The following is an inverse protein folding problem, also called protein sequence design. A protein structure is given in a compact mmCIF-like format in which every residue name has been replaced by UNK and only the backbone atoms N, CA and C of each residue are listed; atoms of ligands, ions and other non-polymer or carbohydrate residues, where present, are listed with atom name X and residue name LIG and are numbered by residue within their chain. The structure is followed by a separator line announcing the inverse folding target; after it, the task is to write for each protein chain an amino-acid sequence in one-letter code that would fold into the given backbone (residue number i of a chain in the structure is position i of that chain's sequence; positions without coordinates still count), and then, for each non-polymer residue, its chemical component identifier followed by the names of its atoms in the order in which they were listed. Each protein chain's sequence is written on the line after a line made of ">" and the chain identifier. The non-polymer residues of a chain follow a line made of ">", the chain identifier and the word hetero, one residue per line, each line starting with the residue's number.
data_IF_143764600738
#
_entry.id   IF_143764600738
#
_cell.length_a   1.000
_cell.length_b   1.000
_cell.length_c   1.000
_cell.angle_alpha   90.00
_cell.angle_beta   90.00
_cell.angle_gamma   90.00
#
_symmetry.space_group_name_H-M   'P 1'
#
loop_
_entity.id
_entity.type
_entity.pdbx_description
1 polymer ?
#
# COMPACT_ATOMS: atom_id res chain seq x y z
N UNK A 1 -48.69 -11.92 18.96
CA UNK A 1 -48.03 -13.05 17.93
C UNK A 1 -47.47 -13.19 16.60
N UNK A 2 -45.93 -13.40 16.67
CA UNK A 2 -45.65 -13.91 14.91
C UNK A 2 -45.41 -12.26 14.46
N UNK A 3 -44.25 -12.16 13.56
CA UNK A 3 -43.22 -12.84 13.11
C UNK A 3 -42.62 -12.08 12.48
N UNK A 4 -40.66 -12.82 13.28
CA UNK A 4 -39.27 -11.86 12.41
C UNK A 4 -39.43 -11.83 10.81
N UNK A 5 -39.14 -11.16 10.16
CA UNK A 5 -38.73 -11.14 8.51
C UNK A 5 -37.28 -10.91 8.31
N UNK A 6 -36.46 -11.58 8.80
CA UNK A 6 -35.09 -11.37 8.06
C UNK A 6 -35.03 -11.85 6.70
N UNK A 7 -34.90 -11.29 5.66
CA UNK A 7 -34.61 -11.07 4.39
C UNK A 7 -33.22 -10.81 3.89
N UNK A 8 -32.02 -10.86 4.24
CA UNK A 8 -30.62 -10.64 3.52
C UNK A 8 -30.89 -11.76 2.13
N UNK A 9 -30.49 -10.65 1.09
CA UNK A 9 -29.77 -11.24 -0.06
C UNK A 9 -29.38 -10.32 -1.47
N UNK A 10 -28.34 -9.89 -1.20
CA UNK A 10 -27.52 -10.48 -2.03
C UNK A 10 -27.84 -9.65 -3.60
N UNK A 11 -26.72 -8.58 -4.17
CA UNK A 11 -26.94 -8.35 -5.87
C UNK A 11 -27.13 -8.95 -6.99
N UNK A 12 -27.25 -8.89 -7.85
CA UNK A 12 -27.15 -9.66 -8.98
C UNK A 12 -26.39 -8.12 -9.88
N UNK A 13 -25.47 -7.98 -10.54
CA UNK A 13 -24.50 -7.18 -11.46
C UNK A 13 -25.27 -7.57 -13.06
N UNK A 14 -26.22 -6.98 -13.75
CA UNK A 14 -26.45 -7.65 -15.30
C UNK A 14 -25.46 -7.12 -16.01
N UNK A 15 -24.85 -8.19 -16.60
CA UNK A 15 -23.88 -8.02 -17.48
C UNK A 15 -24.26 -9.28 -18.66
N UNK A 16 -24.69 -8.44 -20.00
CA UNK A 16 -25.33 -8.84 -21.00
C UNK A 16 -24.33 -9.46 -21.84
N UNK A 17 -24.32 -10.70 -22.10
CA UNK A 17 -23.82 -11.38 -23.47
C UNK A 17 -24.68 -10.98 -24.98
N UNK A 18 -24.09 -11.06 -26.05
CA UNK A 18 -23.47 -12.08 -26.76
C UNK A 18 -22.45 -12.27 -28.23
N UNK A 19 -21.72 -13.97 -27.75
CA UNK A 19 -21.32 -14.82 -28.14
C UNK A 19 -20.59 -13.70 -30.22
N UNK A 20 -19.35 -14.89 -30.30
CA UNK A 20 -18.34 -15.62 -31.70
C UNK A 20 -17.04 -15.55 -31.33
N UNK A 21 -16.26 -16.80 -31.66
CA UNK A 21 -16.74 -18.13 -31.99
C UNK A 21 -14.99 -18.41 -32.81
N UNK A 22 -14.73 -20.01 -32.74
CA UNK A 22 -13.81 -20.33 -33.52
C UNK A 22 -11.94 -19.88 -32.77
N UNK A 23 -11.39 -20.90 -31.59
CA UNK A 23 -10.55 -21.86 -31.73
C UNK A 23 -9.73 -21.52 -33.16
N UNK A 24 -8.49 -21.27 -32.46
CA UNK A 24 -6.73 -21.78 -32.82
C UNK A 24 -6.00 -21.68 -31.82
N UNK A 25 -5.21 -22.59 -31.57
CA UNK A 25 -4.67 -22.97 -30.70
C UNK A 25 -3.27 -22.62 -31.13
N UNK A 26 -2.75 -21.47 -30.35
CA UNK A 26 -1.21 -21.59 -29.85
C UNK A 26 -1.20 -21.24 -28.15
N UNK A 27 -0.85 -22.51 -27.51
CA UNK A 27 -0.38 -22.50 -26.36
C UNK A 27 1.49 -21.29 -26.04
N UNK A 28 1.34 -20.16 -25.78
CA UNK A 28 2.35 -19.90 -25.89
C UNK A 28 1.73 -19.43 -24.20
N UNK A 29 2.92 -20.33 -24.16
CA UNK A 29 3.13 -20.65 -22.53
C UNK A 29 4.01 -19.27 -22.31
N UNK A 30 3.97 -18.06 -22.38
CA UNK A 30 4.68 -17.46 -21.83
C UNK A 30 4.21 -17.69 -19.72
N UNK A 31 5.77 -17.96 -19.86
CA UNK A 31 6.37 -17.92 -18.15
C UNK A 31 6.03 -16.56 -17.87
N UNK A 32 4.74 -16.13 -16.98
CA UNK A 32 4.84 -15.39 -16.22
C UNK A 32 6.32 -15.08 -15.17
N UNK A 33 7.28 -14.97 -15.50
CA UNK A 33 8.54 -14.61 -14.52
C UNK A 33 7.58 -13.67 -13.61
N UNK A 34 6.74 -14.26 -12.32
CA UNK A 34 6.93 -13.20 -11.18
C UNK A 34 8.26 -13.29 -10.88
N UNK A 35 9.04 -12.18 -11.35
CA UNK A 35 9.82 -11.60 -10.80
C UNK A 35 9.07 -11.30 -8.95
N UNK A 36 9.40 -12.10 -8.34
CA UNK A 36 9.74 -11.29 -6.65
C UNK A 36 10.05 -9.97 -6.51
N UNK A 37 9.35 -9.10 -7.32
CA UNK A 37 9.85 -7.68 -7.00
C UNK A 37 9.69 -7.43 -5.31
N UNK A 38 10.74 -7.06 -5.22
CA UNK A 38 10.82 -6.89 -3.70
C UNK A 38 10.56 -5.96 -3.89
N UNK A 39 9.15 -5.20 -3.04
CA UNK A 39 8.80 -4.60 -2.76
C UNK A 39 9.76 -3.23 -2.36
N UNK A 40 9.44 -1.91 -3.22
CA UNK A 40 10.18 -0.77 -2.66
C UNK A 40 10.40 -0.15 -1.51
N UNK A 41 11.38 0.36 -0.78
CA UNK A 41 11.18 0.83 0.37
C UNK A 41 9.91 1.74 0.52
N UNK A 42 9.40 2.31 -0.20
CA UNK A 42 8.48 3.72 -0.29
C UNK A 42 6.85 2.66 0.18
N UNK A 43 7.10 1.74 -0.87
CA UNK A 43 6.05 1.11 -1.10
C UNK A 43 5.42 0.08 0.39
N UNK A 44 7.14 -0.37 0.89
CA UNK A 44 6.94 -1.30 2.27
C UNK A 44 6.45 -0.17 3.50
N UNK A 45 6.80 1.12 3.35
CA UNK A 45 6.43 2.54 4.08
C UNK A 45 4.83 2.63 3.96
N UNK A 46 4.26 2.58 2.74
CA UNK A 46 3.22 2.88 1.96
C UNK A 46 2.04 2.26 2.11
N UNK A 47 2.24 0.76 2.63
CA UNK A 47 1.40 -0.10 2.80
C UNK A 47 1.16 0.07 4.14
N UNK A 48 1.99 -0.14 5.08
CA UNK A 48 1.97 -0.53 6.55
C UNK A 48 1.00 0.70 7.06
N UNK A 49 -0.19 0.49 7.85
CA UNK A 49 -1.12 0.77 9.16
C UNK A 49 -1.09 1.43 9.99
N UNK A 50 -0.07 0.17 10.62
CA UNK A 50 0.22 0.54 12.13
C UNK A 50 1.57 1.68 12.36
N UNK A 51 1.09 2.77 12.85
CA UNK A 51 1.91 3.92 13.43
C UNK A 51 3.49 3.01 13.51
N UNK A 52 3.41 2.52 14.59
CA UNK A 52 5.06 1.93 14.89
C UNK A 52 5.71 1.47 13.97
N UNK A 53 4.99 0.47 12.91
CA UNK A 53 5.97 -0.07 12.05
C UNK A 53 6.20 0.65 10.96
N UNK A 54 5.16 2.05 10.44
CA UNK A 54 5.73 2.82 9.48
C UNK A 54 6.82 3.34 9.81
N UNK A 55 7.27 3.84 11.57
CA UNK A 55 8.41 4.84 11.96
C UNK A 55 9.38 3.69 11.73
N UNK A 56 9.28 2.80 11.90
CA UNK A 56 10.42 1.60 12.36
C UNK A 56 10.89 0.95 10.54
N UNK A 57 10.18 1.35 9.46
CA UNK A 57 10.27 1.00 8.51
C UNK A 57 10.88 1.98 8.07
N UNK A 58 10.34 3.66 8.12
CA UNK A 58 10.89 4.48 7.86
C UNK A 58 12.24 4.51 8.18
N UNK A 59 12.58 4.52 9.49
CA UNK A 59 14.02 5.05 10.11
C UNK A 59 14.82 3.67 9.25
N UNK A 60 14.86 2.99 9.31
CA UNK A 60 15.23 1.55 8.43
C UNK A 60 15.39 2.59 6.80
N UNK A 61 14.81 2.98 6.13
CA UNK A 61 14.64 3.58 5.24
C UNK A 61 15.39 4.96 5.17
N UNK A 62 15.34 5.88 6.16
CA UNK A 62 16.38 6.62 5.93
C UNK A 62 17.95 6.71 6.16
N UNK A 63 18.45 5.16 6.11
CA UNK A 63 19.69 4.76 6.18
C UNK A 63 19.88 5.41 4.25
N UNK A 64 19.37 5.24 3.60
CA UNK A 64 18.97 5.39 1.89
C UNK A 64 19.17 6.31 1.50
N UNK A 65 20.49 7.45 0.91
CA UNK A 65 20.34 8.92 0.83
C UNK A 65 19.68 9.29 -0.30
N UNK A 66 18.91 8.39 -1.27
CA UNK A 66 17.85 8.53 -1.97
C UNK A 66 16.55 8.67 -1.75
N UNK A 67 16.10 7.89 -0.49
CA UNK A 67 14.74 7.77 0.57
C UNK A 67 14.74 9.06 1.27
N UNK A 68 15.91 9.49 1.50
CA UNK A 68 16.31 10.50 2.54
C UNK A 68 15.85 12.17 1.16
N UNK A 69 16.04 12.18 0.00
CA UNK A 69 16.11 12.99 -0.69
C UNK A 69 14.53 13.36 -0.91
N UNK A 70 13.79 11.90 -1.00
CA UNK A 70 12.11 12.43 -1.55
C UNK A 70 11.57 12.97 -0.28
N UNK A 71 11.19 14.12 -0.41
CA UNK A 71 10.27 15.06 0.29
C UNK A 71 8.82 14.78 0.24
N UNK A 72 8.39 13.60 -0.86
CA UNK A 72 7.17 13.36 -1.35
C UNK A 72 6.73 12.24 -0.49
N UNK A 73 7.64 11.45 0.17
CA UNK A 73 7.38 10.01 1.01
C UNK A 73 7.44 10.79 2.53
N UNK A 74 8.02 11.67 2.57
CA UNK A 74 8.04 12.43 4.07
C UNK A 74 7.00 13.09 4.08
N UNK A 75 6.43 13.77 4.06
CA UNK A 75 5.28 14.33 4.03
C UNK A 75 3.97 13.32 3.79
N UNK A 76 4.12 12.21 2.90
CA UNK A 76 3.07 11.41 3.11
C UNK A 76 2.94 10.71 4.03
N UNK A 77 4.38 10.17 4.84
CA UNK A 77 4.50 9.74 6.14
C UNK A 77 3.33 10.36 7.31
N UNK A 78 4.32 11.68 7.09
CA UNK A 78 3.66 12.61 8.66
C UNK A 78 2.08 13.00 8.35
N UNK A 79 1.49 13.07 7.24
CA UNK A 79 0.21 12.88 7.04
C UNK A 79 -0.64 12.09 7.51
N UNK A 80 0.12 10.81 7.19
CA UNK A 80 -0.31 9.19 8.02
C UNK A 80 -0.58 9.28 9.37
N UNK A 81 0.52 9.43 9.78
CA UNK A 81 0.56 9.67 11.57
C UNK A 81 0.02 10.68 12.13
N UNK A 82 -0.21 11.96 11.49
CA UNK A 82 -1.13 12.90 11.86
C UNK A 82 -2.99 12.83 11.77
N UNK A 83 -3.16 12.21 10.39
CA UNK A 83 -4.19 11.59 10.54
C UNK A 83 -4.81 10.54 11.82
N UNK A 84 -3.44 9.55 12.39
CA UNK A 84 -3.88 8.89 13.26
C UNK A 84 -3.26 9.20 14.92
N UNK A 85 -3.72 10.91 14.49
CA UNK A 85 -3.62 11.56 16.24
C UNK A 85 -1.90 10.51 17.02
N UNK A 86 -0.77 10.44 16.28
CA UNK A 86 0.63 10.22 16.31
C UNK A 86 1.44 11.03 16.40
N UNK A 87 1.06 12.06 17.42
CA UNK A 87 2.38 13.16 17.06
C UNK A 87 3.77 13.01 17.88
N UNK A 88 3.83 12.01 18.53
CA UNK A 88 5.28 11.20 19.35
C UNK A 88 5.85 10.31 17.93
N UNK A 89 4.91 10.04 17.82
CA UNK A 89 6.06 9.14 16.24
C UNK A 89 6.54 10.21 15.19
N UNK A 90 5.70 11.39 14.79
CA UNK A 90 6.20 12.50 13.93
C UNK A 90 7.76 13.15 14.45
N UNK A 91 7.12 13.90 15.55
CA UNK A 91 9.03 13.69 16.07
C UNK A 91 9.90 12.71 15.66
N UNK A 92 9.75 11.49 16.55
CA UNK A 92 10.66 10.70 16.21
C UNK A 92 11.18 10.48 14.87
N UNK A 93 10.38 10.74 13.57
CA UNK A 93 10.95 10.35 12.03
C UNK A 93 11.47 11.79 11.77
N UNK A 94 11.25 13.08 12.37
CA UNK A 94 12.15 14.31 12.21
C UNK A 94 13.13 14.23 12.90
N UNK A 95 13.48 14.19 14.22
CA UNK A 95 14.94 13.49 14.67
C UNK A 95 15.85 12.72 13.94
N UNK A 96 14.99 11.88 13.33
CA UNK A 96 16.11 10.85 12.57
C UNK A 96 16.46 11.40 11.88
N UNK A 97 15.58 12.49 10.82
CA UNK A 97 16.06 13.33 9.68
C UNK A 97 17.18 14.30 9.46
N UNK A 98 16.88 14.47 11.20
CA UNK A 98 17.94 15.77 11.38
C UNK A 98 19.62 15.38 11.57
N UNK A 99 19.53 14.31 12.21
CA UNK A 99 20.65 13.30 12.19
C UNK A 99 21.62 13.76 10.82
N UNK A 100 21.12 13.36 9.64
CA UNK A 100 21.26 13.58 8.40
C UNK A 100 21.58 14.91 7.62
N UNK A 101 23.05 15.74 7.84
CA UNK A 101 23.33 16.95 7.79
C UNK A 101 23.03 17.57 5.90
N UNK A 102 23.73 16.18 5.11
CA UNK A 102 23.44 16.38 4.07
C UNK A 102 21.31 16.89 3.08
N UNK A 103 20.79 17.17 3.67
CA UNK A 103 19.72 18.00 3.95
C UNK A 103 18.74 19.03 3.74
#
# INVERSE_FOLDING_TARGET
>A
MTSLSRILLRGTFSFSSPTNRRLLSAASAAAAATSERKPSLITLVNDESDPKYITEKFKKACEAEWFRKNKAVYERTVRRLAAAKKFEWIEEILEEQKKYHNM
#
